data_IF_919996054399
#
_entry.id   IF_919996054399
#
_cell.length_a   1.000
_cell.length_b   1.000
_cell.length_c   1.000
_cell.angle_alpha   90.00
_cell.angle_beta   90.00
_cell.angle_gamma   90.00
#
_symmetry.space_group_name_H-M   'P 1'
#
loop_
_entity.id
_entity.type
_entity.pdbx_description
1 polymer ?
#
# COMPACT_ATOMS: atom_id res chain seq x y z
N UNK A 1 -19.54 -14.07 10.28
CA UNK A 1 -20.27 -14.05 11.49
C UNK A 1 -19.57 -14.21 13.28
N UNK A 2 -18.91 -14.52 13.32
CA UNK A 2 -18.39 -15.15 14.93
C UNK A 2 -17.09 -14.51 15.14
N UNK A 3 -16.94 -13.73 14.60
CA UNK A 3 -15.52 -12.77 15.00
C UNK A 3 -16.17 -11.29 16.35
N UNK A 4 -14.93 -11.82 17.53
CA UNK A 4 -15.56 -11.06 18.59
C UNK A 4 -14.62 -9.87 18.50
N UNK A 5 -14.77 -9.16 19.67
CA UNK A 5 -13.43 -8.14 20.26
C UNK A 5 -12.04 -8.21 20.55
N UNK A 6 -12.32 -10.34 20.94
CA UNK A 6 -10.74 -10.66 21.11
C UNK A 6 -10.39 -11.57 19.85
N UNK A 7 -11.16 -11.25 18.53
CA UNK A 7 -10.65 -11.88 17.86
C UNK A 7 -9.49 -11.27 17.33
N UNK A 8 -7.95 -11.80 16.74
CA UNK A 8 -7.24 -11.80 15.64
C UNK A 8 -7.88 -11.80 14.48
N UNK A 9 -7.90 -10.97 13.36
CA UNK A 9 -8.53 -10.83 11.90
C UNK A 9 -7.19 -10.81 10.95
N UNK A 10 -6.59 -11.26 9.99
CA UNK A 10 -5.48 -11.54 8.95
C UNK A 10 -6.27 -11.32 7.60
N UNK A 11 -6.38 -10.41 7.11
CA UNK A 11 -7.01 -10.04 5.44
C UNK A 11 -5.93 -9.52 4.56
N UNK A 12 -5.52 -10.26 3.34
CA UNK A 12 -4.58 -10.01 2.58
C UNK A 12 -5.35 -9.61 1.45
N UNK A 13 -5.29 -8.38 0.14
CA UNK A 13 -5.98 -8.76 -1.13
C UNK A 13 -7.21 -9.79 -1.18
N UNK A 14 -7.78 -9.21 -0.30
CA UNK A 14 -9.33 -9.91 0.05
C UNK A 14 -10.53 -9.73 -1.19
N UNK A 15 -10.17 -8.51 -1.94
CA UNK A 15 -10.82 -8.47 -3.08
C UNK A 15 -10.35 -7.62 -4.55
N UNK A 16 -9.34 -8.70 -4.35
CA UNK A 16 -8.47 -8.10 -5.74
C UNK A 16 -9.53 -8.80 -7.52
N UNK A 17 -11.01 -9.37 -7.05
CA UNK A 17 -11.43 -9.89 -8.50
C UNK A 17 -12.60 -9.28 -8.71
N UNK A 18 -12.75 -7.80 -7.97
CA UNK A 18 -13.94 -6.83 -8.78
C UNK A 18 -13.14 -6.14 -8.58
N UNK A 19 -14.50 -4.70 -9.54
CA UNK A 19 -13.93 -3.37 -9.75
C UNK A 19 -12.98 -2.68 -8.49
N UNK A 20 -11.57 -1.64 -9.15
CA UNK A 20 -11.43 -1.15 -8.01
C UNK A 20 -12.03 -0.04 -6.90
N UNK A 21 -13.59 0.33 -8.12
CA UNK A 21 -14.43 1.48 -6.43
C UNK A 21 -15.58 0.12 -5.86
N UNK A 22 -15.72 -1.25 -6.23
CA UNK A 22 -16.33 -2.03 -5.56
C UNK A 22 -15.61 -2.50 -4.50
N UNK A 23 -14.17 -2.60 -5.10
CA UNK A 23 -13.26 -3.07 -3.91
C UNK A 23 -13.12 -1.95 -2.94
N UNK A 24 -12.92 -0.93 -3.12
CA UNK A 24 -12.48 0.51 -2.10
C UNK A 24 -14.27 0.38 -1.04
N UNK A 25 -15.16 0.84 -1.59
CA UNK A 25 -16.23 0.73 -1.36
C UNK A 25 -16.47 -0.55 -0.23
N UNK A 26 -16.36 -1.86 -0.58
CA UNK A 26 -16.26 -3.19 0.64
C UNK A 26 -15.06 -3.39 1.55
N UNK A 27 -14.00 -2.82 0.91
CA UNK A 27 -12.85 -2.60 1.92
C UNK A 27 -13.44 -1.45 3.19
N UNK A 28 -13.53 -0.61 2.85
CA UNK A 28 -14.35 0.11 3.44
C UNK A 28 -15.26 -0.48 4.78
N UNK A 29 -15.91 -0.44 4.32
CA UNK A 29 -17.15 -1.34 5.38
C UNK A 29 -16.62 -2.81 6.01
N UNK A 30 -15.50 -2.94 5.65
CA UNK A 30 -14.71 -3.85 6.07
C UNK A 30 -13.98 -3.15 7.88
N UNK A 31 -12.87 -2.63 7.37
CA UNK A 31 -12.33 -1.96 8.00
C UNK A 31 -13.22 -0.85 9.11
N UNK A 32 -14.47 -0.24 8.81
CA UNK A 32 -15.52 -0.01 9.70
C UNK A 32 -16.25 -0.72 10.41
N UNK A 33 -16.16 -1.67 10.18
CA UNK A 33 -16.74 -3.20 10.85
C UNK A 33 -15.69 -3.76 11.95
N UNK A 34 -14.52 -3.88 11.18
CA UNK A 34 -13.46 -4.24 12.33
C UNK A 34 -13.23 -3.47 13.73
N UNK A 35 -13.41 -1.85 12.79
CA UNK A 35 -13.11 -1.04 13.84
C UNK A 35 -14.29 -1.25 14.86
N UNK A 36 -15.81 -1.19 14.29
CA UNK A 36 -17.06 -0.98 15.08
C UNK A 36 -16.74 -1.83 16.35
N UNK A 37 -16.03 -3.39 16.21
CA UNK A 37 -16.35 -4.28 16.89
C UNK A 37 -15.29 -4.41 17.79
N UNK A 38 -13.69 -3.32 17.66
CA UNK A 38 -12.81 -3.59 18.41
C UNK A 38 -12.16 -4.34 18.75
N UNK A 39 -11.89 -5.26 17.28
CA UNK A 39 -11.10 -6.64 17.68
C UNK A 39 -9.45 -5.99 16.99
N UNK A 40 -8.31 -6.90 17.23
CA UNK A 40 -7.28 -6.55 16.53
C UNK A 40 -7.16 -7.28 14.88
N UNK A 41 -6.57 -6.50 13.66
CA UNK A 41 -7.11 -6.55 12.82
C UNK A 41 -5.54 -6.31 11.73
N UNK A 42 -5.61 -6.80 11.11
CA UNK A 42 -4.11 -6.44 10.19
C UNK A 42 -4.68 -6.58 8.39
N UNK A 43 -4.83 -5.41 7.67
CA UNK A 43 -5.52 -5.96 6.51
C UNK A 43 -4.16 -5.21 5.63
N UNK A 44 -3.82 -6.18 4.74
CA UNK A 44 -2.49 -5.86 3.55
C UNK A 44 -3.52 -5.80 2.41
N UNK A 45 -3.45 -4.61 1.71
CA UNK A 45 -4.00 -4.15 0.49
C UNK A 45 -3.39 -3.45 -0.31
N UNK A 46 -3.38 -3.31 -1.70
CA UNK A 46 -2.30 -2.27 -2.51
C UNK A 46 -3.79 -1.14 -2.87
N UNK A 47 -4.90 -1.16 -2.17
CA UNK A 47 -5.86 -0.02 -2.05
C UNK A 47 -5.87 1.49 -1.36
N UNK A 48 -4.76 2.20 -2.23
CA UNK A 48 -3.95 3.29 -1.60
C UNK A 48 -5.26 4.42 -0.77
N UNK A 49 -6.36 4.46 -1.75
CA UNK A 49 -7.75 5.54 -1.36
C UNK A 49 -8.04 4.98 -0.17
N UNK A 50 -7.83 3.77 0.11
CA UNK A 50 -7.95 3.62 1.48
C UNK A 50 -7.95 4.05 2.73
N UNK A 51 -6.24 4.00 2.74
CA UNK A 51 -5.57 4.67 3.59
C UNK A 51 -5.58 6.35 3.69
N UNK A 52 -6.38 6.57 2.77
CA UNK A 52 -6.63 8.29 2.89
C UNK A 52 -8.16 8.18 3.54
N UNK A 53 -8.48 7.46 3.32
CA UNK A 53 -9.94 7.32 4.17
C UNK A 53 -9.67 7.16 6.08
N UNK A 54 -8.75 7.04 6.29
CA UNK A 54 -8.53 6.17 7.53
C UNK A 54 -8.96 7.22 8.44
N UNK A 55 -8.78 8.46 8.33
CA UNK A 55 -8.81 9.60 9.09
C UNK A 55 -10.40 10.14 9.52
N UNK A 56 -11.07 9.58 8.44
CA UNK A 56 -12.43 9.89 8.24
C UNK A 56 -13.10 8.53 8.82
N UNK A 57 -12.92 7.59 8.48
CA UNK A 57 -13.42 6.86 9.04
C UNK A 57 -13.47 6.37 11.07
N UNK A 58 -12.10 6.96 10.86
CA UNK A 58 -11.81 7.06 12.33
C UNK A 58 -12.16 7.98 13.33
N UNK A 59 -12.99 8.81 13.02
CA UNK A 59 -13.84 10.21 12.98
C UNK A 59 -15.48 9.38 13.04
N UNK A 60 -15.78 9.11 11.70
CA UNK A 60 -16.91 8.83 11.70
C UNK A 60 -17.44 7.23 12.42
N UNK A 61 -16.87 6.24 13.02
CA UNK A 61 -17.30 5.05 13.32
C UNK A 61 -16.92 5.29 15.00
N UNK A 62 -17.27 5.55 15.88
CA UNK A 62 -17.11 4.66 17.26
C UNK A 62 -16.19 3.94 17.35
N UNK A 63 -15.42 3.56 18.66
CA UNK A 63 -14.75 2.73 18.87
C UNK A 63 -13.40 2.93 19.88
N UNK A 64 -12.56 1.72 20.78
CA UNK A 64 -11.71 2.29 21.64
C UNK A 64 -11.12 1.83 20.50
N UNK A 65 -10.71 1.05 19.22
CA UNK A 65 -9.29 1.04 18.48
C UNK A 65 -9.56 2.04 17.36
N UNK A 66 -8.17 2.07 17.03
CA UNK A 66 -8.08 3.17 16.13
C UNK A 66 -7.23 2.48 14.80
N UNK A 67 -7.53 2.45 13.67
CA UNK A 67 -7.30 2.65 11.79
C UNK A 67 -5.53 3.03 12.08
N UNK A 68 -4.88 2.62 11.38
CA UNK A 68 -3.69 3.58 10.89
C UNK A 68 -3.14 2.36 9.89
N UNK A 69 -2.25 3.46 8.96
CA UNK A 69 -1.81 2.92 8.19
C UNK A 69 -0.65 2.53 8.46
N UNK A 70 -0.30 1.42 7.79
CA UNK A 70 1.51 1.47 7.80
C UNK A 70 1.80 0.97 6.28
N UNK A 71 3.22 1.24 6.22
CA UNK A 71 3.94 0.99 5.05
C UNK A 71 5.27 0.81 4.72
N UNK A 72 5.93 0.03 4.00
CA UNK A 72 6.84 -0.67 3.63
C UNK A 72 7.68 0.69 3.88
N UNK A 73 8.91 0.97 4.83
CA UNK A 73 9.66 1.61 5.10
C UNK A 73 10.79 1.80 3.39
N UNK A 74 11.16 2.92 3.45
CA UNK A 74 12.18 3.24 2.34
C UNK A 74 12.94 4.60 3.18
N UNK A 75 14.24 4.17 2.74
CA UNK A 75 15.17 5.18 2.85
C UNK A 75 15.50 6.18 1.55
N UNK A 76 15.24 7.27 1.97
CA UNK A 76 16.04 7.97 0.77
C UNK A 76 18.04 7.54 0.49
N UNK A 77 18.35 7.06 -0.39
CA UNK A 77 19.55 6.81 -0.79
C UNK A 77 20.64 7.65 -1.15
N UNK A 78 21.21 8.21 0.00
CA UNK A 78 22.34 8.97 -0.04
C UNK A 78 23.47 8.31 -0.21
N UNK A 79 24.02 7.19 0.11
CA UNK A 79 24.51 5.98 -0.49
C UNK A 79 25.49 6.03 -1.52
N UNK A 80 26.39 7.16 -1.99
CA UNK A 80 27.33 7.21 -3.19
C UNK A 80 28.56 6.25 -3.20
N UNK A 81 28.13 5.04 -2.72
CA UNK A 81 29.46 4.23 -2.60
C UNK A 81 28.98 2.58 -2.94
N UNK A 82 28.22 2.93 -3.75
CA UNK A 82 28.34 1.18 -4.90
C UNK A 82 28.03 1.91 -6.13
N UNK A 83 29.03 1.99 -7.05
CA UNK A 83 28.82 2.44 -8.55
C UNK A 83 28.16 0.60 -9.21
N UNK A 84 26.45 1.02 -9.33
CA UNK A 84 26.18 0.20 -10.11
C UNK A 84 24.82 0.34 -9.65
N UNK A 85 23.71 0.78 -10.31
CA UNK A 85 22.37 0.79 -10.34
C UNK A 85 21.78 1.66 -9.80
N UNK A 86 20.99 2.88 -10.70
CA UNK A 86 20.33 3.82 -10.51
C UNK A 86 19.08 4.20 -9.64
N UNK A 87 19.22 3.38 -8.37
CA UNK A 87 17.34 3.63 -7.87
C UNK A 87 17.63 4.60 -6.85
N UNK A 88 17.04 5.47 -6.85
CA UNK A 88 17.07 6.55 -5.60
C UNK A 88 16.40 6.25 -4.72
N UNK A 89 16.34 4.98 -4.22
CA UNK A 89 15.35 4.89 -3.28
C UNK A 89 15.90 3.22 -2.57
N UNK A 90 16.05 3.22 -1.50
CA UNK A 90 16.68 1.78 -1.14
C UNK A 90 15.59 1.12 0.07
N UNK A 91 15.37 0.12 0.10
CA UNK A 91 14.29 -0.59 0.73
C UNK A 91 14.74 -0.97 2.21
N UNK A 92 13.69 -0.34 3.40
CA UNK A 92 14.26 -0.46 4.50
C UNK A 92 14.11 -2.00 5.62
N UNK A 93 13.50 -2.68 4.39
CA UNK A 93 12.61 -3.99 4.94
C UNK A 93 11.83 -3.85 6.72
N UNK A 94 11.40 -2.36 6.97
CA UNK A 94 10.94 -2.15 7.89
C UNK A 94 9.22 -1.92 7.33
N UNK A 95 8.76 -2.30 8.39
CA UNK A 95 7.24 -1.41 8.46
C UNK A 95 6.62 -0.15 9.50
N UNK A 96 6.37 0.97 8.61
CA UNK A 96 6.34 2.00 9.41
C UNK A 96 4.60 2.20 9.81
N UNK A 97 4.32 3.39 10.63
CA UNK A 97 3.34 3.89 10.39
C UNK A 97 3.61 5.61 9.74
N UNK A 98 2.90 5.26 8.55
CA UNK A 98 3.32 6.40 7.52
C UNK A 98 2.08 6.08 6.55
N UNK A 99 1.30 7.71 6.07
CA UNK A 99 0.91 7.28 4.52
C UNK A 99 1.29 6.70 3.66
N UNK A 100 0.49 5.61 2.78
CA UNK A 100 1.34 5.85 1.56
C UNK A 100 1.60 6.46 0.24
N UNK A 101 3.33 6.72 0.18
CA UNK A 101 3.86 6.79 -0.83
C UNK A 101 2.61 6.93 -2.38
N UNK A 102 2.28 8.07 -2.81
CA UNK A 102 1.38 8.55 -4.32
C UNK A 102 2.50 7.82 -5.20
N UNK A 103 3.58 7.78 -5.65
CA UNK A 103 4.51 7.59 -6.36
C UNK A 103 4.78 5.53 -6.17
N UNK A 104 4.33 5.15 -7.83
CA UNK A 104 4.56 3.87 -7.62
C UNK A 104 5.88 3.93 -8.32
N UNK A 105 6.73 3.06 -7.80
CA UNK A 105 8.10 2.24 -8.26
C UNK A 105 8.13 1.46 -9.83
N UNK A 106 6.91 1.59 -10.30
CA UNK A 106 6.80 1.35 -11.48
C UNK A 106 7.78 1.76 -12.31
N UNK A 107 7.07 3.24 -12.72
CA UNK A 107 8.12 3.91 -13.60
C UNK A 107 9.84 3.96 -13.15
N UNK A 108 10.33 3.50 -12.09
CA UNK A 108 11.86 3.23 -11.69
C UNK A 108 11.93 2.06 -12.58
N UNK A 109 11.31 0.66 -12.09
CA UNK A 109 11.24 -0.88 -12.91
C UNK A 109 11.44 -0.42 -13.97
N UNK A 110 10.25 0.19 -14.63
CA UNK A 110 10.40 0.01 -16.14
C UNK A 110 11.26 0.85 -16.65
N UNK A 111 11.65 1.61 -16.29
CA UNK A 111 13.19 1.98 -16.80
C UNK A 111 14.14 1.28 -16.46
N UNK A 112 14.56 0.85 -15.43
CA UNK A 112 15.62 -0.33 -14.93
C UNK A 112 15.41 -1.49 -15.77
N UNK A 113 14.62 -2.12 -16.20
CA UNK A 113 14.10 -3.26 -17.17
C UNK A 113 14.04 -2.80 -18.62
N UNK A 114 14.10 -1.89 -19.03
CA UNK A 114 14.08 -1.04 -20.00
C UNK A 114 12.55 -1.64 -20.89
N UNK A 115 11.34 -1.51 -20.15
CA UNK A 115 10.18 -1.87 -20.47
C UNK A 115 9.59 -0.36 -20.70
N UNK A 116 9.99 1.07 -20.59
CA UNK A 116 9.68 2.14 -20.44
C UNK A 116 9.56 2.37 -21.93
N UNK A 117 8.67 3.12 -22.97
CA UNK A 117 8.10 3.33 -24.06
C UNK A 117 9.56 4.00 -24.73
N UNK A 118 10.22 4.83 -23.85
CA UNK A 118 11.51 5.98 -24.18
C UNK A 118 12.74 4.63 -24.84
N UNK A 119 12.87 3.32 -23.71
CA UNK A 119 13.84 2.78 -23.79
C UNK A 119 13.16 1.50 -25.03
N UNK A 120 12.23 0.85 -25.31
CA UNK A 120 11.57 0.44 -26.05
C UNK A 120 11.95 1.00 -27.72
N UNK A 121 11.60 2.61 -27.90
CA UNK A 121 11.46 3.18 -28.94
C UNK A 121 13.28 3.54 -29.28
N UNK A 122 14.22 3.52 -28.46
CA UNK A 122 15.47 3.63 -28.58
C UNK A 122 16.14 2.61 -28.99
N UNK A 123 15.85 1.40 -28.65
CA UNK A 123 16.12 0.10 -29.01
C UNK A 123 15.57 0.20 -30.58
N UNK A 124 14.07 0.20 -30.72
CA UNK A 124 13.96 -0.05 -31.95
C UNK A 124 14.84 0.62 -33.38
N UNK A 125 14.85 1.73 -33.06
CA UNK A 125 15.23 2.82 -33.71
C UNK A 125 16.90 2.80 -33.95
N UNK A 126 17.74 1.99 -33.16
CA UNK A 126 19.39 1.86 -33.31
C UNK A 126 19.26 0.60 -33.92
N UNK A 127 17.99 -0.33 -34.52
CA UNK A 127 18.43 -1.44 -35.60
C UNK A 127 18.29 -0.86 -37.01
#
# INVERSE_FOLDING_TARGET
KHATRYSLILLNESLSSTTPMESLFLAEEIVKSMRYLGCRAIYATHLLDLAHHIDKINAEVEGDSKLISMVAGISDGTDTSSGLSGSKYKRTYKVVAAPPLSNSYAKEVAEKYGVSFEKITETLNSR
#
